data_IF_930002539858
#
_entry.id   IF_930002539858
#
_cell.length_a   1.000
_cell.length_b   1.000
_cell.length_c   1.000
_cell.angle_alpha   90.00
_cell.angle_beta   90.00
_cell.angle_gamma   90.00
#
_symmetry.space_group_name_H-M   'P 1'
#
loop_
_entity.id
_entity.type
_entity.pdbx_description
1 polymer ?
#
# COMPACT_ATOMS: atom_id res chain seq x y z
N UNK A 1 11.77 16.61 -7.99
CA UNK A 1 11.14 16.53 -9.01
C UNK A 1 11.34 17.72 -10.13
N UNK A 2 10.62 17.50 -11.36
CA UNK A 2 10.81 18.45 -12.06
C UNK A 2 9.08 18.71 -12.60
N UNK A 3 8.36 17.90 -12.04
CA UNK A 3 6.67 18.05 -12.77
C UNK A 3 6.24 17.90 -11.46
N UNK A 4 5.37 18.66 -10.90
CA UNK A 4 4.20 18.82 -9.78
C UNK A 4 2.74 19.27 -10.49
N UNK A 5 1.64 18.41 -10.05
CA UNK A 5 0.70 18.24 -10.74
C UNK A 5 -0.57 18.31 -9.41
N UNK A 6 -1.58 19.73 -9.52
CA UNK A 6 -2.12 19.78 -7.85
C UNK A 6 -3.14 19.81 -8.08
N UNK A 7 -4.59 20.05 -7.33
CA UNK A 7 -5.47 20.36 -7.52
C UNK A 7 -5.62 22.57 -7.67
N UNK A 8 -4.59 22.41 -6.11
CA UNK A 8 -4.56 24.03 -6.38
C UNK A 8 -3.10 24.09 -5.33
N UNK A 9 -2.87 25.22 -5.35
CA UNK A 9 -1.65 25.67 -4.72
C UNK A 9 -1.42 27.42 -3.81
N UNK A 10 -1.20 26.93 -2.63
CA UNK A 10 -1.33 28.01 -1.72
C UNK A 10 -0.56 29.15 -1.66
N UNK A 11 -1.12 30.20 -1.39
CA UNK A 11 0.21 31.13 -1.66
C UNK A 11 1.51 31.39 -0.95
N UNK A 12 1.54 30.21 -0.39
CA UNK A 12 3.32 30.30 0.81
C UNK A 12 3.83 29.11 -0.37
N UNK A 13 3.21 28.02 -0.73
CA UNK A 13 3.78 27.12 -1.73
C UNK A 13 4.86 27.47 -2.80
N UNK A 14 3.77 28.44 -3.48
CA UNK A 14 4.00 28.83 -4.90
C UNK A 14 5.66 29.70 -5.31
N UNK A 15 6.22 30.62 -3.94
CA UNK A 15 7.63 31.06 -4.19
C UNK A 15 8.13 29.98 -3.85
N UNK A 16 8.24 28.74 -2.75
CA UNK A 16 9.27 27.88 -2.73
C UNK A 16 8.85 26.84 -3.79
N UNK A 17 7.84 26.80 -4.22
CA UNK A 17 7.92 26.07 -5.50
C UNK A 17 8.59 26.86 -6.48
N UNK A 18 8.51 27.46 -7.47
CA UNK A 18 8.72 28.20 -8.22
C UNK A 18 10.53 28.68 -8.14
N UNK A 19 11.57 28.72 -7.08
CA UNK A 19 12.30 29.38 -6.73
C UNK A 19 13.22 28.19 -7.76
N UNK A 20 12.90 27.42 -8.72
CA UNK A 20 13.90 26.43 -9.24
C UNK A 20 12.94 27.13 -10.70
N UNK A 21 13.95 27.21 -11.62
CA UNK A 21 13.28 28.26 -12.89
C UNK A 21 12.62 27.08 -13.92
N UNK A 22 13.24 25.42 -14.03
CA UNK A 22 12.81 24.82 -14.66
C UNK A 22 11.64 23.71 -14.01
N UNK A 23 11.13 24.36 -13.07
CA UNK A 23 10.43 23.04 -12.37
C UNK A 23 8.69 23.64 -12.82
N UNK A 24 7.97 22.63 -13.42
CA UNK A 24 7.18 22.84 -14.18
C UNK A 24 5.80 22.92 -12.99
N UNK A 25 4.98 23.56 -12.52
CA UNK A 25 3.41 23.59 -11.78
C UNK A 25 2.63 23.24 -13.18
N UNK A 26 1.51 22.41 -12.88
CA UNK A 26 0.38 22.18 -13.40
C UNK A 26 -0.93 22.10 -12.31
N UNK A 27 -2.07 23.12 -12.54
CA UNK A 27 -2.86 23.34 -11.81
C UNK A 27 -4.35 22.26 -12.41
N UNK A 28 -4.31 21.27 -11.98
CA UNK A 28 -5.84 20.60 -12.24
C UNK A 28 -6.99 21.50 -12.43
N UNK A 29 -7.52 21.48 -13.59
CA UNK A 29 -9.00 22.47 -13.82
C UNK A 29 -10.21 21.45 -13.35
N UNK A 30 -9.86 20.39 -13.98
CA UNK A 30 -11.06 19.53 -13.49
C UNK A 30 -10.33 18.03 -13.00
N UNK A 31 -10.80 17.30 -12.36
CA UNK A 31 -10.59 15.85 -11.85
C UNK A 31 -11.64 14.93 -13.12
N UNK A 32 -10.47 13.95 -13.50
CA UNK A 32 -10.31 13.16 -14.80
C UNK A 32 -10.84 11.89 -14.17
N UNK A 33 -12.36 11.35 -14.11
CA UNK A 33 -12.97 9.82 -13.47
C UNK A 33 -13.08 9.09 -14.93
N UNK A 34 -11.71 8.82 -15.00
CA UNK A 34 -12.43 7.48 -16.12
C UNK A 34 -12.99 6.54 -15.19
N UNK A 35 -13.87 5.81 -16.05
CA UNK A 35 -14.50 4.56 -15.35
C UNK A 35 -13.86 3.11 -15.90
N UNK A 36 -12.75 3.49 -17.52
CA UNK A 36 -12.35 2.17 -17.66
C UNK A 36 -10.87 2.85 -17.53
N UNK A 37 -9.69 1.48 -17.52
CA UNK A 37 -8.10 1.63 -17.96
C UNK A 37 -8.46 0.88 -18.84
N UNK A 38 -7.42 1.54 -20.06
CA UNK A 38 -7.25 0.67 -21.08
C UNK A 38 -5.33 0.02 -20.91
N UNK A 39 -5.25 -0.88 -21.24
CA UNK A 39 -3.56 -1.23 -21.83
C UNK A 39 -3.46 -1.64 -23.02
N UNK A 40 -2.84 -1.62 -24.33
CA UNK A 40 -2.66 -2.50 -24.71
C UNK A 40 -1.66 -4.31 -24.87
N UNK A 41 -1.89 -4.49 -25.50
CA UNK A 41 -1.46 -5.83 -24.72
C UNK A 41 -1.19 -7.01 -26.18
N UNK A 42 -0.33 -7.54 -26.98
CA UNK A 42 -0.09 -8.14 -27.85
C UNK A 42 -0.86 -7.71 -29.21
N UNK A 43 -2.31 -8.36 -29.68
CA UNK A 43 -3.20 -7.83 -30.73
C UNK A 43 -4.81 -7.89 -30.20
N UNK A 44 -4.61 -6.93 -28.59
CA UNK A 44 -6.13 -7.23 -28.14
C UNK A 44 -5.68 -5.42 -27.36
N UNK A 45 -6.77 -5.40 -26.26
CA UNK A 45 -6.91 -4.53 -25.34
C UNK A 45 -7.15 -5.40 -24.09
N UNK A 46 -6.64 -4.90 -22.75
CA UNK A 46 -6.68 -4.98 -21.36
C UNK A 46 -7.85 -4.09 -20.93
N UNK A 47 -8.92 -4.12 -20.40
CA UNK A 47 -9.67 -3.34 -20.14
C UNK A 47 -9.82 -3.83 -18.58
N UNK A 48 -9.87 -3.12 -17.63
CA UNK A 48 -10.12 -3.17 -16.24
C UNK A 48 -11.42 -1.51 -15.87
N UNK A 49 -12.16 -1.63 -14.92
CA UNK A 49 -13.30 -0.93 -13.79
C UNK A 49 -11.72 -0.28 -13.56
N UNK A 50 -11.86 1.23 -13.15
CA UNK A 50 -11.19 1.88 -12.30
C UNK A 50 -11.34 1.77 -11.16
N UNK A 51 -10.49 1.51 -10.46
CA UNK A 51 -10.61 0.93 -8.82
C UNK A 51 -10.53 2.42 -8.22
N UNK A 52 -11.85 2.92 -7.66
CA UNK A 52 -12.43 3.73 -6.42
C UNK A 52 -12.36 3.79 -5.47
N UNK A 53 -12.20 2.47 -5.07
CA UNK A 53 -12.13 2.27 -3.39
C UNK A 53 -11.31 2.92 -2.26
N UNK A 54 -11.80 3.49 -1.87
CA UNK A 54 -11.02 4.57 -1.00
C UNK A 54 -11.27 3.83 0.21
N UNK A 55 -10.49 2.63 1.37
CA UNK A 55 -10.47 2.60 2.67
C UNK A 55 -10.90 3.42 3.63
N UNK A 56 -10.91 3.34 4.77
CA UNK A 56 -10.75 4.44 6.06
C UNK A 56 -10.74 3.41 6.97
N UNK A 57 -10.83 3.72 8.16
CA UNK A 57 -10.54 3.24 9.53
C UNK A 57 -12.12 2.34 9.89
N UNK A 58 -12.84 2.55 9.10
CA UNK A 58 -14.03 1.88 9.65
C UNK A 58 -14.35 0.80 8.91
N UNK A 59 -13.61 0.36 7.54
CA UNK A 59 -13.43 -0.98 7.14
C UNK A 59 -12.04 -1.74 7.07
N UNK A 60 -11.35 -1.39 8.08
CA UNK A 60 -10.23 -2.45 9.01
C UNK A 60 -10.74 -2.79 10.01
N UNK A 61 -11.16 -3.90 9.65
CA UNK A 61 -11.92 -4.98 10.71
C UNK A 61 -10.97 -5.80 11.40
N UNK A 62 -10.12 -5.49 12.57
CA UNK A 62 -9.54 -6.67 13.15
C UNK A 62 -10.23 -8.05 13.31
N UNK A 63 -9.12 -9.23 12.55
CA UNK A 63 -9.22 -10.08 12.71
C UNK A 63 -8.53 -11.27 13.29
N UNK A 64 -7.48 -10.57 14.26
CA UNK A 64 -6.50 -11.25 15.30
C UNK A 64 -7.34 -10.51 16.84
N UNK A 65 -6.26 -11.33 17.68
CA UNK A 65 -6.74 -11.42 19.12
C UNK A 65 -5.77 -10.27 19.22
N UNK A 66 -5.26 -9.82 18.81
CA UNK A 66 -4.47 -8.47 18.89
C UNK A 66 -4.57 -7.11 18.33
N UNK A 67 -5.68 -6.21 18.01
CA UNK A 67 -5.97 -5.17 17.38
C UNK A 67 -4.84 -3.81 17.03
N UNK A 68 -4.81 -3.52 15.94
CA UNK A 68 -3.81 -2.81 15.96
C UNK A 68 -4.27 -1.47 16.61
N UNK A 69 -3.47 -0.61 17.00
CA UNK A 69 -3.30 0.63 17.81
C UNK A 69 -4.10 2.03 16.94
N UNK A 70 -4.79 3.14 17.66
CA UNK A 70 -5.18 3.99 16.43
C UNK A 70 -3.76 4.75 15.30
N UNK A 71 -2.83 4.78 15.78
CA UNK A 71 -1.65 4.97 15.18
C UNK A 71 -1.59 3.77 14.23
N UNK A 72 -1.05 2.62 14.16
CA UNK A 72 -1.71 1.78 13.31
C UNK A 72 -2.36 1.42 12.67
N UNK A 73 -3.64 2.03 12.61
CA UNK A 73 -4.80 2.14 11.66
C UNK A 73 -4.85 3.76 10.84
N UNK A 74 -4.26 4.39 11.17
CA UNK A 74 -3.76 5.62 10.79
C UNK A 74 -2.76 5.65 9.82
N UNK A 75 -1.54 4.72 9.81
CA UNK A 75 -0.49 4.39 9.05
C UNK A 75 -0.90 3.20 8.01
N UNK A 76 -1.72 2.13 8.37
CA UNK A 76 -2.39 1.05 7.68
C UNK A 76 -3.59 1.60 6.39
N UNK A 77 -4.41 2.67 6.84
CA UNK A 77 -4.59 3.47 5.88
C UNK A 77 -4.06 4.47 4.89
N UNK A 78 -2.96 4.98 5.41
CA UNK A 78 -1.83 5.53 4.01
C UNK A 78 -1.43 4.29 3.60
N UNK A 79 -0.64 3.44 3.92
CA UNK A 79 -0.45 2.21 3.21
C UNK A 79 -0.95 1.61 2.01
N UNK A 80 -2.63 1.20 2.82
CA UNK A 80 -3.85 0.93 2.15
C UNK A 80 -3.84 1.46 0.44
N UNK A 81 -3.70 3.03 0.62
CA UNK A 81 -4.17 4.03 -0.54
C UNK A 81 -2.19 4.25 -1.33
N UNK A 82 -1.27 3.98 -0.79
CA UNK A 82 -0.60 4.05 -1.55
C UNK A 82 0.21 2.28 -2.75
N UNK A 83 -0.29 1.40 -1.59
CA UNK A 83 -0.48 -0.46 -2.47
C UNK A 83 -1.65 -0.14 -3.75
N UNK A 84 -2.64 0.12 -3.31
CA UNK A 84 -3.62 0.65 -4.50
C UNK A 84 -3.64 1.19 -5.75
N UNK A 85 -2.48 1.71 -5.57
CA UNK A 85 -2.18 2.39 -6.99
C UNK A 85 -0.61 2.15 -7.72
N UNK A 86 -0.03 1.12 -6.55
CA UNK A 86 1.27 0.65 -7.41
C UNK A 86 0.37 -0.88 -8.02
N UNK A 87 2.19 -1.69 -9.09
CA UNK A 87 1.37 -2.41 -9.88
C UNK A 87 1.32 -3.79 -8.95
N UNK A 88 0.40 -4.66 -9.22
CA UNK A 88 0.66 -6.05 -8.40
C UNK A 88 1.65 -7.05 -8.98
N UNK A 89 2.06 -7.84 -8.32
CA UNK A 89 2.01 -8.20 -6.97
C UNK A 89 2.38 -7.22 -6.34
N UNK A 90 1.83 -6.45 -5.05
CA UNK A 90 2.39 -4.75 -4.56
C UNK A 90 2.41 -5.21 -3.11
N UNK A 91 3.31 -5.41 -2.32
CA UNK A 91 3.24 -4.87 -0.99
C UNK A 91 4.06 -3.41 -0.49
N UNK A 92 3.38 -2.34 0.03
CA UNK A 92 3.96 -1.18 1.13
C UNK A 92 4.23 -1.64 2.34
N UNK A 93 5.36 -0.72 2.56
CA UNK A 93 5.55 -0.30 4.06
C UNK A 93 5.43 0.49 4.60
N UNK A 94 5.13 1.26 5.46
CA UNK A 94 4.61 2.27 6.31
C UNK A 94 4.70 2.60 7.83
N UNK A 95 5.56 3.94 8.35
CA UNK A 95 5.39 4.08 9.64
C UNK A 95 5.58 5.29 9.93
N UNK A 96 4.54 5.73 10.78
CA UNK A 96 4.60 7.68 11.02
C UNK A 96 3.77 8.50 9.80
N UNK A 97 2.89 8.29 8.98
CA UNK A 97 2.52 8.57 8.15
C UNK A 97 3.55 8.71 7.01
N UNK A 98 4.74 8.17 6.86
CA UNK A 98 5.65 8.00 5.89
C UNK A 98 5.63 6.59 4.91
N UNK A 99 6.08 6.37 3.96
CA UNK A 99 6.47 5.21 3.06
C UNK A 99 7.46 4.87 3.29
N UNK A 100 7.93 3.82 3.95
CA UNK A 100 9.33 3.32 4.45
C UNK A 100 9.79 2.59 3.01
N UNK A 101 8.99 1.55 2.37
CA UNK A 101 9.62 1.11 1.34
C UNK A 101 8.26 -0.07 0.54
N UNK A 102 8.57 -0.21 -0.90
CA UNK A 102 7.41 -1.04 -1.28
C UNK A 102 8.22 -2.25 -1.79
N UNK A 103 7.58 -3.29 -2.14
CA UNK A 103 7.82 -4.08 -3.30
C UNK A 103 6.71 -4.35 -4.47
N UNK A 104 7.11 -3.81 -5.76
CA UNK A 104 5.91 -3.99 -6.67
C UNK A 104 5.98 -4.73 -7.91
N UNK A 105 5.11 -5.00 -8.72
CA UNK A 105 5.36 -5.67 -9.96
C UNK A 105 5.67 -7.28 -10.28
N UNK A 106 5.85 -7.75 -8.58
CA UNK A 106 6.59 -9.01 -8.79
C UNK A 106 5.34 -10.79 -8.78
N UNK A 107 5.92 -11.36 -9.06
CA UNK A 107 5.46 -12.66 -9.33
C UNK A 107 4.79 -13.07 -8.74
N UNK A 108 5.50 -12.93 -7.43
CA UNK A 108 4.52 -13.67 -5.81
C UNK A 108 4.15 -12.47 -4.90
N UNK A 109 3.90 -12.17 -4.26
CA UNK A 109 3.61 -12.12 -2.70
C UNK A 109 4.61 -11.76 -1.96
N UNK A 110 5.06 -12.85 -1.52
CA UNK A 110 6.34 -13.13 -0.80
C UNK A 110 7.50 -12.47 -1.30
N UNK A 111 7.39 -12.05 -2.75
CA UNK A 111 8.80 -11.41 -3.26
C UNK A 111 8.52 -10.06 -3.17
N UNK A 112 7.19 -9.63 -3.53
CA UNK A 112 7.20 -8.06 -3.32
C UNK A 112 7.41 -7.48 -1.54
N UNK A 113 7.49 -8.48 -0.66
CA UNK A 113 7.55 -8.23 0.51
C UNK A 113 9.03 -8.22 0.60
N UNK A 114 9.87 -9.42 0.08
CA UNK A 114 11.33 -9.38 0.69
C UNK A 114 12.13 -8.17 -0.05
N UNK A 115 11.19 -7.79 -1.41
CA UNK A 115 12.15 -6.57 -2.10
C UNK A 115 11.47 -5.53 -1.39
N UNK A 116 10.61 -5.09 -0.49
CA UNK A 116 10.19 -3.77 0.48
C UNK A 116 11.10 -4.09 1.54
N UNK A 117 11.36 -5.11 2.66
CA UNK A 117 11.96 -4.98 3.35
C UNK A 117 13.68 -4.50 3.29
N UNK A 118 14.28 -5.71 2.22
CA UNK A 118 15.65 -5.11 1.38
C UNK A 118 15.69 -4.10 1.37
N UNK A 119 14.92 -3.57 0.67
CA UNK A 119 14.74 -1.56 0.46
C UNK A 119 14.48 -0.88 1.54
N UNK A 120 13.81 -0.96 2.37
CA UNK A 120 14.23 -0.58 4.16
C UNK A 120 15.43 -0.64 4.55
N UNK A 121 15.90 -1.85 4.21
CA UNK A 121 17.25 -2.13 5.51
C UNK A 121 18.32 -1.43 4.59
N UNK A 122 18.19 -1.23 2.99
CA UNK A 122 19.28 -0.95 2.36
C UNK A 122 19.21 0.73 2.52
N UNK A 123 17.92 1.69 2.46
CA UNK A 123 18.08 2.63 3.10
C UNK A 123 18.17 3.01 4.56
N UNK A 124 18.92 2.47 5.15
CA UNK A 124 18.65 2.55 6.89
C UNK A 124 17.43 2.54 7.50
N UNK A 125 16.49 2.47 7.27
CA UNK A 125 15.02 2.52 7.72
C UNK A 125 14.42 1.36 8.96
N UNK A 126 14.60 1.97 10.12
CA UNK A 126 14.10 0.61 11.01
C UNK A 126 12.67 0.65 10.91
N UNK A 127 12.43 -0.87 10.52
CA UNK A 127 11.14 -1.75 10.27
C UNK A 127 10.17 -2.13 11.71
N UNK A 128 10.87 -1.78 12.89
CA UNK A 128 10.02 -2.33 13.96
C UNK A 128 9.31 -1.34 14.49
N UNK A 129 7.58 -1.82 14.37
CA UNK A 129 6.90 -0.96 14.56
C UNK A 129 5.87 -0.15 13.28
N UNK A 130 6.20 -0.70 11.93
CA UNK A 130 5.97 -0.08 10.72
C UNK A 130 4.96 -1.30 10.82
N UNK A 131 4.11 -0.89 9.56
CA UNK A 131 3.12 -1.93 9.41
C UNK A 131 3.03 -1.89 7.97
N UNK A 132 2.41 -2.88 7.40
CA UNK A 132 2.39 -3.80 5.74
C UNK A 132 0.77 -3.40 5.50
N UNK A 133 1.03 -3.09 4.20
CA UNK A 133 -0.28 -3.48 3.82
C UNK A 133 -0.45 -3.94 2.06
N UNK A 134 -1.18 -5.06 1.61
CA UNK A 134 -1.02 -5.88 0.31
C UNK A 134 -2.17 -5.75 -0.67
N UNK A 135 -1.67 -5.15 -1.97
CA UNK A 135 -3.17 -5.26 -2.58
C UNK A 135 -3.71 -6.51 -2.70
N UNK A 136 -3.57 -7.56 -2.47
CA UNK A 136 -4.43 -8.64 -2.25
C UNK A 136 -4.24 -9.82 -1.11
N UNK A 137 -5.14 -11.13 -1.10
CA UNK A 137 -4.50 -11.82 -0.43
C UNK A 137 -3.73 -12.13 0.02
N UNK A 138 -3.40 -12.83 1.14
CA UNK A 138 -1.60 -13.86 1.77
C UNK A 138 -2.35 -15.31 1.22
N UNK A 139 -1.45 -16.00 0.04
CA UNK A 139 -1.90 -17.07 0.09
C UNK A 139 -1.22 -18.11 0.86
N UNK A 140 -0.65 -17.81 1.87
CA UNK A 140 0.32 -18.72 2.67
C UNK A 140 0.44 -18.11 4.25
N UNK A 141 0.95 -18.18 5.36
CA UNK A 141 1.31 -17.34 6.09
C UNK A 141 2.73 -17.11 6.55
N UNK A 142 3.42 -17.13 5.29
CA UNK A 142 5.21 -17.36 5.06
C UNK A 142 5.32 -15.67 4.83
N UNK A 143 4.41 -14.91 4.25
CA UNK A 143 4.25 -13.26 4.55
C UNK A 143 3.53 -12.66 5.71
N UNK A 144 3.43 -13.77 6.66
CA UNK A 144 2.78 -12.64 7.83
C UNK A 144 4.28 -13.36 8.91
N UNK A 145 4.80 -14.20 8.66
CA UNK A 145 6.06 -14.93 9.51
C UNK A 145 7.32 -14.21 8.81
N UNK A 146 7.40 -13.46 7.85
CA UNK A 146 8.64 -12.71 6.93
C UNK A 146 8.58 -11.42 7.82
N UNK A 147 6.79 -10.57 7.56
CA UNK A 147 6.87 -9.33 8.34
C UNK A 147 6.80 -9.67 9.75
N UNK A 148 6.79 -10.36 10.87
CA UNK A 148 6.72 -10.57 12.09
C UNK A 148 8.64 -10.47 12.66
N UNK A 149 9.25 -10.98 11.71
CA UNK A 149 10.81 -11.45 12.06
C UNK A 149 11.51 -9.61 11.33
N UNK A 150 11.06 -9.06 10.60
CA UNK A 150 11.12 -7.85 10.15
C UNK A 150 10.79 -6.45 10.68
N UNK A 151 10.09 -7.40 12.10
CA UNK A 151 9.38 -6.42 13.11
C UNK A 151 8.55 -5.19 12.67
N UNK A 152 7.64 -5.82 11.79
CA UNK A 152 6.09 -5.11 11.39
C UNK A 152 5.32 -5.64 12.53
N UNK A 153 4.05 -4.54 12.73
CA UNK A 153 3.21 -4.64 14.19
C UNK A 153 1.69 -5.08 13.87
N UNK A 154 1.74 -4.54 12.41
CA UNK A 154 0.43 -4.86 12.05
C UNK A 154 0.27 -4.56 10.57
N UNK A 155 -1.09 -5.34 10.16
CA UNK A 155 -1.10 -6.01 8.79
C UNK A 155 -2.42 -5.40 7.76
N UNK A 156 -2.38 -4.67 7.00
CA UNK A 156 -3.59 -4.77 6.30
C UNK A 156 -3.36 -5.63 5.11
N UNK A 157 -4.63 -6.15 4.56
CA UNK A 157 -5.14 -6.94 3.74
C UNK A 157 -6.30 -7.71 3.31
N UNK A 158 -7.09 -7.46 2.24
CA UNK A 158 -8.46 -7.83 1.91
C UNK A 158 -9.11 -9.59 2.21
N UNK A 159 -8.50 -10.00 2.52
CA UNK A 159 -8.55 -11.46 2.45
C UNK A 159 -9.89 -12.20 1.58
N UNK A 160 -10.04 -13.46 1.62
CA UNK A 160 -10.80 -14.11 0.88
C UNK A 160 -10.16 -15.28 0.03
N UNK A 161 -8.96 -15.55 0.81
CA UNK A 161 -8.19 -16.68 0.92
C UNK A 161 -9.04 -18.16 1.14
N UNK A 162 -8.19 -19.11 0.79
CA UNK A 162 -8.86 -21.00 1.23
C UNK A 162 -8.29 -20.54 2.45
N UNK A 163 -7.02 -20.03 2.68
CA UNK A 163 -6.66 -19.90 4.17
C UNK A 163 -6.05 -19.00 4.51
N UNK A 164 -6.81 -18.44 4.33
CA UNK A 164 -6.91 -16.71 5.70
C UNK A 164 -7.18 -17.05 7.54
N UNK A 165 -7.54 -18.46 7.63
CA UNK A 165 -7.31 -19.34 9.41
C UNK A 165 -5.95 -19.59 9.20
N UNK A 166 -5.18 -20.15 8.47
CA UNK A 166 -4.21 -20.09 8.55
C UNK A 166 -2.73 -18.57 8.70
N UNK A 167 -3.39 -17.66 8.37
CA UNK A 167 -2.59 -16.42 8.27
C UNK A 167 -2.95 -15.30 9.66
N UNK A 168 -4.31 -15.90 9.66
CA UNK A 168 -4.56 -15.07 10.93
C UNK A 168 -3.86 -16.14 12.42
N UNK A 169 -4.21 -17.07 11.92
CA UNK A 169 -3.30 -18.51 13.11
C UNK A 169 -2.03 -17.98 13.46
N UNK A 170 -1.29 -17.69 12.22
CA UNK A 170 0.57 -17.19 12.28
C UNK A 170 0.12 -15.74 13.22
N UNK A 171 -0.09 -14.83 12.86
CA UNK A 171 -0.28 -13.62 13.23
C UNK A 171 -0.68 -13.54 14.61
N UNK A 172 -1.74 -14.42 15.21
CA UNK A 172 -1.72 -14.60 16.85
C UNK A 172 -0.83 -15.20 17.54
N UNK A 173 -0.09 -16.23 16.61
CA UNK A 173 1.08 -16.45 17.45
C UNK A 173 2.35 -15.75 17.68
N UNK A 174 2.27 -14.82 16.32
CA UNK A 174 3.29 -13.70 16.47
C UNK A 174 3.24 -12.33 17.08
N UNK A 175 2.05 -12.27 17.18
CA UNK A 175 1.38 -11.20 18.54
C UNK A 175 1.21 -9.90 17.49
N UNK A 176 1.56 -10.15 16.08
CA UNK A 176 1.15 -8.93 15.28
C UNK A 176 -0.51 -9.18 15.17
N UNK A 177 -0.54 -7.56 14.44
CA UNK A 177 -2.22 -7.19 14.34
C UNK A 177 -2.32 -7.17 13.35
N UNK A 178 -3.89 -7.91 12.65
CA UNK A 178 -3.97 -7.96 11.14
C UNK A 178 -5.44 -7.43 11.30
N UNK A 179 -5.81 -6.96 9.86
CA UNK A 179 -7.24 -5.98 9.35
C UNK A 179 -7.77 -6.72 8.42
N UNK A 180 -8.74 -7.00 7.81
CA UNK A 180 -9.26 -7.17 6.51
C UNK A 180 -10.23 -6.25 6.30
N UNK A 181 -9.88 -5.69 4.71
CA UNK A 181 -10.71 -4.73 3.80
C UNK A 181 -11.90 -5.12 3.41
N UNK A 182 -11.71 -6.31 2.95
CA UNK A 182 -12.36 -6.86 1.72
C UNK A 182 -12.39 -6.43 0.49
N UNK A 183 -11.48 -5.54 0.31
CA UNK A 183 -11.59 -4.81 -0.79
C UNK A 183 -9.50 -5.61 -1.82
N UNK A 184 -10.18 -5.66 -3.07
CA UNK A 184 -9.05 -5.93 -3.71
C UNK A 184 -8.25 -4.70 -4.58
N UNK A 185 -6.74 -4.40 -4.63
CA UNK A 185 -6.39 -3.52 -5.50
C UNK A 185 -5.57 -3.91 -6.76
N UNK A 186 -5.82 -4.88 -7.45
CA UNK A 186 -5.18 -5.30 -8.66
C UNK A 186 -5.07 -4.45 -9.16
N UNK A 187 -3.61 -3.92 -9.18
CA UNK A 187 -3.00 -3.11 -10.99
C UNK A 187 -2.47 -3.83 -11.55
N UNK A 188 -2.54 -4.34 -12.75
CA UNK A 188 -2.01 -5.09 -13.93
C UNK A 188 -1.42 -4.07 -14.99
#
# INVERSE_FOLDING_TARGET
FEVLIAPDFTAEALPILESKKNRILLRQREPIHATWSYRSMLGGVLAQETDRAVETTAEMKPVTKVAPTDKELVDLVFATKLVKHSKSNAIVLSKDGQLIASGVGQTSRVDALQQAIAKARHFGFDLHGAVLSSDAFFPFDDCVTLAAEAGITAIAQPGGSVRDADSIAAADRLGVAMVMTGVRHFKH
#
